data_IF_785375959794
#
_entry.id   IF_785375959794
#
_cell.length_a   1.000
_cell.length_b   1.000
_cell.length_c   1.000
_cell.angle_alpha   90.00
_cell.angle_beta   90.00
_cell.angle_gamma   90.00
#
_symmetry.space_group_name_H-M   'P 1'
#
loop_
_entity.id
_entity.type
_entity.pdbx_description
1 polymer ?
#
# COMPACT_ATOMS: atom_id res chain seq x y z
N UNK A 1 -54.45 11.12 21.84
CA UNK A 1 -54.49 11.60 20.51
C UNK A 1 -53.06 12.02 20.23
N UNK A 2 -52.44 12.00 21.52
CA UNK A 2 -51.12 12.80 21.25
C UNK A 2 -49.92 11.53 21.10
N UNK A 3 -49.50 10.67 21.26
CA UNK A 3 -48.79 9.56 21.53
C UNK A 3 -48.37 9.45 19.95
N UNK A 4 -49.26 9.53 18.82
CA UNK A 4 -48.99 9.32 17.34
C UNK A 4 -48.26 10.25 16.37
N UNK A 5 -47.63 12.30 17.69
CA UNK A 5 -47.46 12.72 16.93
C UNK A 5 -45.66 12.26 17.44
N UNK A 6 -45.21 12.01 17.87
CA UNK A 6 -44.55 11.55 18.80
C UNK A 6 -43.32 10.09 17.63
N UNK A 7 -43.89 9.41 17.49
CA UNK A 7 -43.04 8.31 16.68
C UNK A 7 -42.36 8.59 15.35
N UNK A 8 -42.71 9.60 14.19
CA UNK A 8 -42.01 10.14 13.50
C UNK A 8 -40.29 10.82 14.22
N UNK A 9 -40.44 11.38 15.14
CA UNK A 9 -39.07 12.07 15.74
C UNK A 9 -38.57 11.76 16.04
N UNK A 10 -38.83 10.41 16.95
CA UNK A 10 -38.14 9.33 17.60
C UNK A 10 -37.25 8.41 16.25
N UNK A 11 -37.69 8.26 14.85
CA UNK A 11 -37.36 7.47 13.94
C UNK A 11 -36.40 8.69 13.44
N UNK A 12 -36.40 9.56 13.05
CA UNK A 12 -35.06 10.74 11.98
C UNK A 12 -34.00 10.67 13.59
N UNK A 13 -34.40 10.38 14.56
CA UNK A 13 -32.71 10.52 15.38
C UNK A 13 -31.80 9.61 15.55
N UNK A 14 -32.53 8.55 15.20
CA UNK A 14 -31.80 7.35 15.04
C UNK A 14 -30.97 7.19 13.99
N UNK A 15 -31.70 8.26 12.85
CA UNK A 15 -30.62 7.88 11.38
C UNK A 15 -29.57 8.40 11.07
N UNK A 16 -29.32 9.36 12.77
CA UNK A 16 -28.33 10.79 11.83
C UNK A 16 -27.09 9.46 13.04
N UNK A 17 -27.56 8.56 13.60
CA UNK A 17 -26.24 8.17 14.56
C UNK A 17 -25.30 6.70 13.95
N UNK A 18 -26.07 6.22 12.48
CA UNK A 18 -25.27 5.20 11.40
C UNK A 18 -24.20 6.29 10.90
N UNK A 19 -24.29 7.37 10.86
CA UNK A 19 -22.81 7.90 9.87
C UNK A 19 -21.58 8.01 10.25
N UNK A 20 -21.45 7.85 11.52
CA UNK A 20 -20.33 8.10 12.46
C UNK A 20 -19.17 7.08 11.98
N UNK A 21 -19.77 6.01 11.42
CA UNK A 21 -18.25 4.49 11.11
C UNK A 21 -18.18 4.64 10.06
N UNK A 22 -18.54 5.64 8.72
CA UNK A 22 -17.46 5.39 7.79
C UNK A 22 -16.15 5.69 7.86
N UNK A 23 -15.48 4.88 7.87
CA UNK A 23 -13.70 4.20 7.92
C UNK A 23 -13.65 5.31 6.57
N UNK A 24 -12.43 6.15 7.01
CA UNK A 24 -11.47 6.88 6.29
C UNK A 24 -11.00 5.64 5.29
N UNK A 25 -11.75 5.40 3.99
CA UNK A 25 -11.20 4.88 3.11
C UNK A 25 -9.77 5.72 2.93
N UNK A 26 -8.82 5.50 3.27
CA UNK A 26 -7.51 6.18 3.16
C UNK A 26 -7.45 5.80 1.49
N UNK A 27 -7.46 7.08 0.77
CA UNK A 27 -7.48 6.93 -0.68
C UNK A 27 -6.25 6.65 -0.91
N UNK A 28 -5.67 5.61 -1.05
CA UNK A 28 -4.09 5.43 -2.40
C UNK A 28 -4.23 5.82 -3.36
N UNK A 29 -5.14 5.71 -3.85
CA UNK A 29 -5.51 5.94 -5.11
C UNK A 29 -5.01 7.12 -6.33
N UNK A 30 -4.93 8.15 -5.10
CA UNK A 30 -4.19 9.64 -4.99
C UNK A 30 -2.83 9.71 -5.17
N UNK A 31 -2.31 8.33 -4.67
CA UNK A 31 -1.32 8.81 -3.97
C UNK A 31 0.32 8.66 -5.36
N UNK A 32 0.84 9.59 -5.34
CA UNK A 32 2.42 8.79 -6.38
C UNK A 32 3.35 7.78 -6.10
N UNK A 33 3.05 6.90 -6.91
CA UNK A 33 4.23 5.90 -6.77
C UNK A 33 5.35 6.01 -6.78
N UNK A 34 5.61 6.08 -8.02
CA UNK A 34 7.23 6.85 -8.45
C UNK A 34 7.97 7.89 -7.64
N UNK A 35 6.82 8.76 -6.82
CA UNK A 35 7.44 9.76 -5.69
C UNK A 35 8.17 8.76 -4.77
N UNK A 36 6.64 8.08 -4.62
CA UNK A 36 7.07 7.13 -3.03
C UNK A 36 8.29 6.45 -3.27
N UNK A 37 8.87 5.52 -4.43
CA UNK A 37 9.50 4.96 -4.47
C UNK A 37 11.07 5.95 -4.52
N UNK A 38 11.01 6.76 -5.05
CA UNK A 38 12.45 7.87 -5.13
C UNK A 38 12.49 8.03 -3.29
N UNK A 39 11.00 8.51 -2.53
CA UNK A 39 11.27 9.30 -1.53
C UNK A 39 11.39 8.00 -0.44
N UNK A 40 11.54 6.90 -0.35
CA UNK A 40 11.77 5.57 0.21
C UNK A 40 13.42 5.02 0.23
N UNK A 41 13.47 5.16 -1.30
CA UNK A 41 15.42 5.27 -1.56
C UNK A 41 16.16 6.04 -0.99
N UNK A 42 15.84 6.90 -0.93
CA UNK A 42 16.54 8.44 -0.12
C UNK A 42 16.36 8.23 1.56
N UNK A 43 15.20 8.29 1.89
CA UNK A 43 15.08 8.11 3.17
C UNK A 43 14.70 6.95 4.31
N UNK A 44 14.42 6.10 3.81
CA UNK A 44 14.40 4.39 3.88
C UNK A 44 15.66 3.86 4.07
N UNK A 45 15.91 3.56 2.62
CA UNK A 45 16.62 2.55 2.03
C UNK A 45 17.83 3.02 2.53
N UNK A 46 18.42 3.49 3.66
CA UNK A 46 19.55 3.26 4.12
C UNK A 46 19.91 2.17 4.99
N UNK A 47 18.52 2.24 6.00
CA UNK A 47 18.13 1.53 7.05
C UNK A 47 17.33 -0.30 6.40
N UNK A 48 16.49 0.20 5.64
CA UNK A 48 15.80 -0.66 5.47
C UNK A 48 15.81 -1.59 3.98
N UNK A 49 15.73 -3.03 3.81
CA UNK A 49 15.78 -3.60 2.50
C UNK A 49 14.08 -3.28 2.16
N UNK A 50 14.18 -3.22 0.60
CA UNK A 50 13.15 -2.84 0.15
C UNK A 50 13.57 -3.72 -1.39
N UNK A 51 12.86 -4.70 -1.88
CA UNK A 51 13.78 -5.56 -3.58
C UNK A 51 13.41 -4.43 -4.93
N UNK A 52 12.11 -4.03 -4.91
CA UNK A 52 11.77 -2.70 -5.94
C UNK A 52 12.24 -1.99 -5.53
N UNK A 53 12.83 -1.31 -4.68
CA UNK A 53 13.75 -0.26 -4.60
C UNK A 53 15.35 0.10 -4.67
N UNK A 54 15.62 -1.48 -4.57
CA UNK A 54 17.00 -1.62 -5.17
C UNK A 54 17.72 -0.96 -3.73
N UNK A 55 17.14 -1.56 -2.49
CA UNK A 55 17.79 -0.81 -1.65
C UNK A 55 18.46 -2.30 -0.79
N UNK A 56 19.05 -2.03 0.15
CA UNK A 56 20.00 -3.25 1.05
C UNK A 56 20.55 -2.76 2.43
N UNK A 57 19.41 -1.90 2.86
CA UNK A 57 20.07 -1.62 4.68
C UNK A 57 19.42 -2.75 5.35
N UNK A 58 20.09 -3.15 6.85
CA UNK A 58 20.41 -4.15 7.52
C UNK A 58 19.84 -3.49 8.78
N UNK A 59 19.86 -2.17 9.09
CA UNK A 59 19.60 -1.63 10.68
C UNK A 59 18.28 -1.87 10.98
N UNK A 60 17.13 -1.74 9.99
CA UNK A 60 15.74 -1.90 10.61
C UNK A 60 15.42 -3.70 9.28
N UNK A 61 13.95 -3.84 10.04
CA UNK A 61 13.47 -5.17 8.82
C UNK A 61 13.69 -4.74 7.56
N UNK A 62 13.51 -6.06 7.03
CA UNK A 62 13.54 -6.12 5.29
C UNK A 62 11.98 -6.27 5.27
N UNK A 63 11.48 -5.13 3.90
CA UNK A 63 10.28 -5.24 4.32
C UNK A 63 9.44 -6.24 3.20
N UNK A 64 10.06 -6.72 2.69
CA UNK A 64 10.08 -7.49 1.82
C UNK A 64 9.84 -9.34 2.21
N UNK A 65 10.34 -9.44 3.47
CA UNK A 65 10.19 -10.58 4.17
C UNK A 65 9.03 -10.31 5.56
N UNK A 66 8.59 -9.13 6.01
CA UNK A 66 8.27 -8.81 6.95
C UNK A 66 6.70 -8.82 6.59
N UNK A 67 6.68 -7.96 5.55
CA UNK A 67 5.03 -8.32 4.53
C UNK A 67 4.51 -9.50 4.12
N UNK A 68 6.09 -10.30 3.28
CA UNK A 68 5.36 -11.40 2.72
C UNK A 68 5.13 -12.52 3.59
N UNK A 69 5.29 -12.61 5.19
CA UNK A 69 4.58 -13.62 6.14
C UNK A 69 2.82 -13.02 6.12
N UNK A 70 2.78 -11.96 6.54
CA UNK A 70 1.55 -11.12 6.49
C UNK A 70 0.73 -11.44 5.41
N UNK A 71 0.96 -11.25 4.15
CA UNK A 71 0.41 -11.33 3.19
C UNK A 71 0.13 -12.97 2.96
N UNK A 72 1.27 -13.42 3.00
CA UNK A 72 0.92 -15.37 3.22
C UNK A 72 0.09 -16.07 4.40
N UNK A 73 -0.18 -15.69 4.97
CA UNK A 73 -1.06 -16.11 6.81
C UNK A 73 -2.40 -15.73 6.31
N UNK A 74 -2.98 -14.25 5.71
CA UNK A 74 -3.72 -14.01 5.60
C UNK A 74 -4.57 -14.46 3.80
N UNK A 75 -4.13 -15.22 3.29
CA UNK A 75 -4.81 -16.14 1.81
C UNK A 75 -5.38 -15.02 0.94
N UNK A 76 -6.30 -15.29 0.81
CA UNK A 76 -6.76 -14.53 -0.44
C UNK A 76 -7.54 -12.69 -0.28
N UNK A 77 -7.32 -12.94 1.47
CA UNK A 77 -8.40 -11.61 1.90
C UNK A 77 -7.08 -10.71 2.41
N UNK A 78 -5.58 -10.35 1.77
CA UNK A 78 -4.69 -9.61 2.04
C UNK A 78 -5.49 -8.55 2.00
N UNK A 79 -5.42 -7.32 2.38
CA UNK A 79 -5.93 -5.81 2.42
C UNK A 79 -4.55 -4.52 2.28
N UNK A 80 -4.33 -4.78 0.76
CA UNK A 80 -2.97 -4.03 0.85
C UNK A 80 -3.19 -2.37 1.91
N UNK A 81 -4.31 -2.25 2.25
CA UNK A 81 -4.49 -1.00 2.80
C UNK A 81 -3.76 -0.77 4.13
N UNK A 82 -3.79 -2.64 5.07
CA UNK A 82 -2.87 -2.70 6.01
C UNK A 82 -1.42 -2.39 5.95
N UNK A 83 -0.84 -2.63 4.70
CA UNK A 83 0.60 -2.30 4.97
C UNK A 83 0.41 -0.58 4.47
N UNK A 84 -0.34 0.00 3.76
CA UNK A 84 -0.31 1.15 3.98
C UNK A 84 -0.51 1.96 5.65
N UNK A 85 -1.05 1.78 6.08
CA UNK A 85 -1.83 2.01 7.45
C UNK A 85 -0.23 2.03 8.58
N UNK A 86 -0.07 0.52 8.31
CA UNK A 86 1.40 0.15 9.15
C UNK A 86 2.24 0.54 8.91
N UNK A 87 2.34 1.21 7.49
CA UNK A 87 3.64 1.89 7.20
C UNK A 87 3.60 3.53 7.30
N UNK A 88 2.95 3.97 7.18
CA UNK A 88 2.11 5.56 8.06
C UNK A 88 2.54 5.62 9.09
N UNK A 89 1.85 4.68 9.68
CA UNK A 89 1.85 4.95 11.19
C UNK A 89 3.61 4.39 11.56
N UNK A 90 3.89 3.62 11.25
CA UNK A 90 5.27 3.47 11.89
C UNK A 90 6.27 4.92 11.45
N UNK A 91 5.97 5.57 10.44
CA UNK A 91 7.01 6.71 10.01
C UNK A 91 6.47 8.14 10.90
N UNK A 92 5.48 7.50 11.67
CA UNK A 92 4.84 8.68 12.47
C UNK A 92 4.80 8.86 14.01
N UNK A 93 4.88 7.20 14.55
CA UNK A 93 5.43 6.51 15.62
C UNK A 93 6.83 5.87 15.83
N UNK A 94 7.54 6.29 14.88
CA UNK A 94 8.70 5.49 15.28
C UNK A 94 9.71 5.69 16.70
N UNK A 95 10.37 4.76 17.11
CA UNK A 95 10.92 5.34 18.21
C UNK A 95 12.44 4.72 17.52
N UNK A 96 13.31 5.08 18.03
CA UNK A 96 15.01 4.71 18.17
C UNK A 96 15.18 3.99 18.10
N UNK A 97 15.94 3.25 17.04
CA UNK A 97 16.79 3.66 15.79
C UNK A 97 15.85 4.49 14.91
N UNK A 98 14.73 3.99 14.53
CA UNK A 98 14.18 4.50 13.83
C UNK A 98 13.98 6.28 13.87
N UNK A 99 14.04 7.21 12.86
CA UNK A 99 13.34 8.21 13.23
C UNK A 99 11.77 8.70 13.24
N UNK A 100 11.46 9.62 13.34
CA UNK A 100 10.00 9.75 13.23
C UNK A 100 10.43 11.27 11.83
N UNK A 101 9.49 11.05 11.24
CA UNK A 101 9.08 11.47 10.00
C UNK A 101 7.90 12.26 9.53
N UNK A 102 7.19 12.39 10.71
CA UNK A 102 6.07 13.81 10.70
C UNK A 102 6.56 14.84 11.41
N UNK A 103 7.76 14.90 11.91
CA UNK A 103 8.35 16.04 13.02
C UNK A 103 9.90 15.87 12.81
N UNK A 104 10.27 16.89 13.09
CA UNK A 104 11.77 17.22 14.16
C UNK A 104 12.67 17.45 12.33
N UNK A 105 13.57 17.22 12.61
CA UNK A 105 15.04 17.52 11.36
C UNK A 105 14.81 16.62 9.86
N UNK A 106 13.52 15.81 10.00
CA UNK A 106 13.59 14.75 8.97
C UNK A 106 12.38 14.73 8.46
N UNK A 107 11.50 15.41 8.89
CA UNK A 107 10.15 15.87 8.61
C UNK A 107 9.57 15.60 7.38
N UNK A 108 8.90 14.96 6.80
CA UNK A 108 8.11 14.66 5.43
C UNK A 108 6.82 15.48 5.66
N UNK A 109 6.47 16.51 4.51
CA UNK A 109 4.98 16.23 4.31
C UNK A 109 4.11 15.18 4.23
N UNK A 110 2.74 14.97 4.66
CA UNK A 110 1.60 14.10 4.62
C UNK A 110 1.97 13.55 3.54
N UNK A 111 1.64 14.22 2.02
CA UNK A 111 1.66 13.77 0.76
C UNK A 111 3.07 12.87 0.84
N UNK A 112 4.39 13.32 1.16
CA UNK A 112 4.96 12.43 0.77
C UNK A 112 5.11 11.10 1.24
N UNK A 113 4.59 11.14 2.99
CA UNK A 113 4.44 10.42 3.71
C UNK A 113 3.09 8.96 3.47
N UNK A 114 2.34 9.91 2.63
CA UNK A 114 1.21 8.88 1.59
C UNK A 114 2.07 8.41 1.08
N UNK A 115 2.70 8.86 -0.10
CA UNK A 115 3.55 8.31 -1.15
C UNK A 115 4.57 7.49 -0.87
N UNK A 116 4.87 7.36 0.01
CA UNK A 116 6.23 6.24 0.56
C UNK A 116 4.85 5.25 1.07
N UNK A 117 4.00 5.48 2.11
CA UNK A 117 3.12 4.16 2.64
C UNK A 117 2.18 3.85 1.16
N UNK A 118 1.91 3.98 0.20
CA UNK A 118 1.03 3.23 -0.53
C UNK A 118 2.22 2.37 -1.80
N UNK A 119 3.27 3.38 -1.74
CA UNK A 119 4.53 2.55 -2.84
C UNK A 119 5.02 1.40 -1.85
N UNK A 120 4.97 1.04 -0.07
CA UNK A 120 5.55 0.17 0.33
C UNK A 120 4.14 -0.95 -0.03
N UNK A 121 2.98 -0.90 0.49
CA UNK A 121 1.95 -0.99 0.00
C UNK A 121 1.69 -2.00 -0.85
N UNK A 122 2.35 -1.02 -2.15
CA UNK A 122 2.33 -2.04 -3.53
C UNK A 122 3.10 -3.12 -3.99
N UNK A 123 4.73 -2.79 -3.37
CA UNK A 123 5.79 -3.66 -3.98
C UNK A 123 5.88 -4.80 -2.54
N UNK A 124 5.99 -4.15 -1.48
CA UNK A 124 6.91 -4.94 -0.26
C UNK A 124 5.76 -6.51 -0.37
N UNK A 125 6.87 -7.82 -0.14
CA UNK A 125 6.42 -8.88 0.89
C UNK A 125 5.65 -9.30 -1.02
N UNK A 126 5.33 -8.80 -2.28
CA UNK A 126 4.87 -9.34 -3.52
C UNK A 126 6.29 -9.90 -4.04
N UNK A 127 5.86 -11.34 -4.31
CA UNK A 127 6.93 -12.24 -4.95
C UNK A 127 7.23 -11.34 -6.48
N UNK A 128 8.26 -11.36 -6.67
CA UNK A 128 8.87 -11.01 -8.09
C UNK A 128 7.70 -11.36 -8.83
N UNK A 129 7.01 -10.72 -9.69
CA UNK A 129 6.35 -11.04 -10.74
C UNK A 129 7.32 -11.34 -12.34
N UNK A 130 7.84 -12.90 -12.31
CA UNK A 130 7.97 -13.56 -13.58
C UNK A 130 7.66 -12.63 -14.46
N UNK A 131 8.37 -11.77 -15.11
CA UNK A 131 7.94 -10.97 -16.62
C UNK A 131 8.64 -12.04 -16.98
N UNK A 132 7.29 -12.97 -17.85
CA UNK A 132 7.23 -13.79 -18.87
C UNK A 132 6.79 -12.68 -19.97
N UNK A 133 7.37 -12.42 -20.77
CA UNK A 133 7.58 -11.41 -22.17
C UNK A 133 6.89 -12.44 -22.87
N UNK A 134 5.18 -12.00 -22.82
CA UNK A 134 4.37 -11.90 -24.11
C UNK A 134 4.47 -11.46 -25.37
N UNK A 135 5.92 -12.37 -25.32
CA UNK A 135 6.65 -11.35 -27.32
C UNK A 135 5.21 -12.50 -27.76
N UNK A 136 4.26 -11.38 -28.56
CA UNK A 136 3.28 -10.87 -29.65
C UNK A 136 4.15 -12.08 -30.69
N UNK A 137 4.58 -13.69 -30.72
CA UNK A 137 4.98 -14.15 -32.06
C UNK A 137 3.54 -13.60 -32.92
N UNK A 138 4.46 -12.75 -34.15
CA UNK A 138 3.66 -13.10 -34.99
C UNK A 138 3.83 -14.43 -36.03
N UNK A 139 2.81 -14.90 -35.88
CA UNK A 139 3.40 -16.73 -36.53
C UNK A 139 3.28 -16.30 -37.96
N UNK A 140 4.33 -16.34 -38.73
CA UNK A 140 5.31 -16.65 -39.92
C UNK A 140 4.69 -18.42 -39.99
N UNK A 141 4.02 -19.04 -40.74
CA UNK A 141 3.75 -20.16 -41.31
C UNK A 141 4.98 -20.32 -42.06
N UNK A 142 5.76 -21.51 -41.89
CA UNK A 142 6.84 -22.16 -42.72
C UNK A 142 5.82 -23.16 -44.06
N UNK A 143 5.84 -22.31 -45.54
CA UNK A 143 5.36 -23.22 -46.77
C UNK A 143 5.92 -24.23 -46.66
N UNK A 144 5.11 -25.18 -47.02
CA UNK A 144 5.68 -26.77 -47.40
C UNK A 144 6.08 -26.32 -48.75
N UNK A 145 7.43 -26.57 -49.17
CA UNK A 145 7.94 -26.76 -50.59
C UNK A 145 7.80 -28.23 -50.88
N UNK A 146 7.52 -29.06 -51.56
CA UNK A 146 7.28 -30.36 -51.85
C UNK A 146 8.00 -30.34 -53.48
N UNK A 147 9.55 -30.60 -53.36
CA UNK A 147 10.29 -31.07 -55.08
C UNK A 147 10.05 -32.22 -55.46
N UNK A 148 10.27 -32.66 -56.95
CA UNK A 148 10.29 -33.71 -57.43
C UNK A 148 10.96 -34.92 -57.13
#
# INVERSE_FOLDING_TARGET
MALRRLLPLALAGAALLIAGCAGRAVDSSSADLNSGKTLFAKNCGGCHTLADAATAGTVGPNLDDAFRAARSEAGGDFDESTVFDVTLDQMRLAAPPMPRFDSGPQALSEEELRNIAAYVASVAGVPPQSTTGTTAGTGTTPGTTTAP
#
